data_IF_060325949904
#
_entry.id   IF_060325949904
#
_cell.length_a   1.000
_cell.length_b   1.000
_cell.length_c   1.000
_cell.angle_alpha   90.00
_cell.angle_beta   90.00
_cell.angle_gamma   90.00
#
_symmetry.space_group_name_H-M   'P 1'
#
loop_
_entity.id
_entity.type
_entity.pdbx_description
1 polymer ?
#
# COMPACT_ATOMS: atom_id res chain seq x y z
N UNK A 1 8.32 2.42 3.75
CA UNK A 1 7.92 1.56 3.13
C UNK A 1 7.60 2.17 1.21
N UNK A 2 7.96 1.50 0.56
CA UNK A 2 8.09 2.49 -1.02
C UNK A 2 6.82 1.80 -1.32
N UNK A 3 5.25 2.31 -1.47
CA UNK A 3 4.57 1.70 -2.27
C UNK A 3 3.32 2.73 -2.79
N UNK A 4 2.84 3.12 -3.74
CA UNK A 4 1.83 3.49 -4.37
C UNK A 4 0.77 4.03 -2.97
N UNK A 5 0.00 3.16 -2.17
CA UNK A 5 -1.10 3.44 -0.98
C UNK A 5 -0.69 3.81 0.19
N UNK A 6 0.72 4.22 0.27
CA UNK A 6 1.36 4.33 1.83
C UNK A 6 2.26 5.53 1.57
N UNK A 7 2.05 6.55 2.74
CA UNK A 7 2.26 7.83 2.43
C UNK A 7 3.73 7.99 2.93
N UNK A 8 4.60 8.85 3.29
CA UNK A 8 6.00 8.94 3.59
C UNK A 8 6.11 9.39 5.40
N UNK A 9 4.55 9.53 5.69
CA UNK A 9 4.34 9.29 7.38
C UNK A 9 3.67 8.11 7.88
N UNK A 10 3.27 7.05 6.68
CA UNK A 10 3.22 5.79 6.94
C UNK A 10 1.48 5.65 6.75
N UNK A 11 0.45 6.82 6.29
CA UNK A 11 -1.00 6.82 6.17
C UNK A 11 -0.84 5.84 4.86
N UNK A 12 -2.31 5.84 4.90
CA UNK A 12 -3.01 4.48 3.98
C UNK A 12 -4.37 5.38 3.79
N UNK A 13 -4.95 5.57 2.55
CA UNK A 13 -6.36 6.32 2.81
C UNK A 13 -7.21 5.53 3.02
N UNK A 14 -8.43 5.58 3.92
CA UNK A 14 -9.03 5.47 4.55
C UNK A 14 -10.31 4.68 2.99
N UNK A 15 -10.57 4.89 1.85
CA UNK A 15 -11.41 4.55 0.73
C UNK A 15 -10.30 3.29 0.60
N UNK A 16 -9.59 3.38 0.57
CA UNK A 16 -8.42 1.83 0.25
C UNK A 16 -8.82 1.15 1.59
N UNK A 17 -9.01 1.72 2.81
CA UNK A 17 -9.49 0.16 3.89
C UNK A 17 -11.16 -0.07 3.85
N UNK A 18 -11.90 1.06 3.00
CA UNK A 18 -13.33 1.10 3.44
C UNK A 18 -13.76 1.84 2.10
N UNK A 19 -14.00 0.83 0.96
CA UNK A 19 -14.84 1.56 -0.49
C UNK A 19 -15.49 1.69 0.01
N UNK A 20 -16.38 2.69 -0.62
CA UNK A 20 -17.26 4.03 -0.30
C UNK A 20 -18.28 3.49 1.08
N UNK A 21 -17.72 3.77 1.97
CA UNK A 21 -17.99 3.70 3.43
C UNK A 21 -18.29 2.81 4.42
N UNK A 22 -18.04 1.50 3.45
CA UNK A 22 -18.29 0.14 4.04
C UNK A 22 -17.54 -0.14 5.43
N UNK A 23 -17.15 0.82 5.88
CA UNK A 23 -17.12 0.20 7.59
C UNK A 23 -18.89 0.08 8.35
N UNK A 24 -18.47 -0.76 8.90
CA UNK A 24 -19.90 -0.96 10.28
C UNK A 24 -19.47 -1.34 11.26
N UNK A 25 -19.81 -1.44 12.94
CA UNK A 25 -19.87 -1.54 13.81
C UNK A 25 -19.55 -2.40 13.87
N UNK A 26 -19.63 -3.81 13.61
CA UNK A 26 -19.41 -5.32 13.42
C UNK A 26 -17.96 -5.38 12.53
N UNK A 27 -17.55 -4.37 11.55
CA UNK A 27 -16.27 -4.59 10.77
C UNK A 27 -15.11 -4.88 12.47
N UNK A 28 -14.23 -5.77 12.11
CA UNK A 28 -13.61 -6.64 12.80
C UNK A 28 -12.16 -5.82 12.79
N UNK A 29 -11.15 -5.72 13.61
CA UNK A 29 -10.01 -5.18 12.91
C UNK A 29 -9.35 -6.44 12.48
N UNK A 30 -9.58 -7.72 12.21
CA UNK A 30 -9.37 -8.51 11.81
C UNK A 30 -8.86 -8.35 9.95
N UNK A 31 -10.50 -7.90 9.96
CA UNK A 31 -11.14 -7.56 8.52
C UNK A 31 -10.16 -6.48 8.06
N UNK A 32 -9.82 -5.66 8.96
CA UNK A 32 -9.26 -4.30 8.43
C UNK A 32 -7.85 -4.43 8.19
N UNK A 33 -6.94 -5.70 9.60
CA UNK A 33 -5.53 -6.05 9.02
C UNK A 33 -5.87 -6.37 7.58
N UNK A 34 -6.56 -7.73 7.13
CA UNK A 34 -6.86 -8.43 5.90
C UNK A 34 -6.97 -7.72 4.97
N UNK A 35 -7.34 -6.26 5.01
CA UNK A 35 -7.33 -5.02 3.87
C UNK A 35 -6.18 -4.93 3.71
N UNK A 36 -5.91 -4.67 4.70
CA UNK A 36 -4.08 -3.64 4.78
C UNK A 36 -3.14 -4.87 3.94
N UNK A 37 -3.11 -6.21 4.56
CA UNK A 37 -2.58 -6.86 3.76
C UNK A 37 -2.49 -6.83 2.24
N UNK A 38 -3.80 -7.53 1.90
CA UNK A 38 -4.25 -7.27 0.74
C UNK A 38 -3.92 -6.17 -0.16
N UNK A 39 -3.97 -4.40 0.53
CA UNK A 39 -3.30 -3.30 -0.78
C UNK A 39 -1.81 -3.43 -0.53
N UNK A 40 -1.20 -4.03 0.22
CA UNK A 40 -0.15 -4.19 0.33
C UNK A 40 1.15 -5.17 -0.94
N UNK A 41 -0.22 -6.40 -1.20
CA UNK A 41 0.27 -7.16 -2.15
C UNK A 41 -0.30 -6.76 -3.10
N UNK A 42 -1.14 -6.11 -3.16
CA UNK A 42 -2.27 -5.88 -4.75
C UNK A 42 -2.25 -3.97 -4.81
N UNK A 43 -1.33 -3.51 -4.67
CA UNK A 43 -0.59 -1.86 -5.18
C UNK A 43 -2.06 -1.40 -5.70
N UNK A 44 -2.99 -0.48 -5.60
CA UNK A 44 -4.57 0.09 -6.55
C UNK A 44 -3.98 1.46 -6.67
N UNK A 45 -3.80 1.59 -8.03
CA UNK A 45 -3.68 3.14 -8.68
C UNK A 45 -4.64 4.23 -8.64
N UNK A 46 -6.08 3.71 -8.64
CA UNK A 46 -7.19 4.68 -7.85
C UNK A 46 -7.05 5.19 -6.45
N UNK A 47 -6.27 4.72 -5.47
CA UNK A 47 -6.59 4.65 -4.43
C UNK A 47 -4.50 5.34 -4.36
N UNK A 48 -3.92 5.73 -4.91
CA UNK A 48 -2.57 6.17 -5.09
C UNK A 48 -2.78 7.26 -4.25
N UNK A 49 -1.82 7.48 -2.95
CA UNK A 49 -1.40 8.30 -1.89
C UNK A 49 0.20 9.30 -2.41
N UNK A 50 0.68 8.46 -3.18
CA UNK A 50 2.19 8.98 -3.59
C UNK A 50 2.12 8.58 -5.18
N UNK A 51 1.47 9.81 -6.29
CA UNK A 51 1.59 10.02 -7.46
C UNK A 51 2.36 9.46 -8.20
N UNK A 52 3.51 9.99 -7.88
CA UNK A 52 4.96 9.70 -8.51
C UNK A 52 5.53 8.38 -8.60
N UNK A 53 5.04 7.44 -7.28
CA UNK A 53 5.56 6.30 -7.69
C UNK A 53 4.18 5.27 -8.30
N UNK A 54 3.37 6.04 -8.30
CA UNK A 54 1.90 5.22 -9.17
C UNK A 54 2.02 5.44 -10.43
N UNK A 55 2.79 6.38 -11.17
CA UNK A 55 3.30 6.70 -12.64
C UNK A 55 4.45 5.69 -13.04
N UNK A 56 5.34 5.70 -11.75
CA UNK A 56 6.48 4.74 -12.09
C UNK A 56 5.56 3.52 -12.03
N UNK A 57 4.38 2.82 -10.91
CA UNK A 57 4.48 1.46 -11.43
C UNK A 57 3.82 1.47 -12.36
N UNK A 58 2.97 2.50 -13.25
CA UNK A 58 2.18 2.48 -14.66
C UNK A 58 3.09 2.04 -15.55
N UNK A 59 4.08 3.26 -15.70
CA UNK A 59 4.93 3.07 -17.12
C UNK A 59 6.22 2.29 -16.93
N UNK A 60 6.60 1.91 -15.98
CA UNK A 60 7.80 1.12 -15.60
C UNK A 60 7.72 0.39 -14.65
N UNK A 61 7.44 -0.91 -14.32
CA UNK A 61 6.83 -2.09 -13.38
C UNK A 61 8.23 -2.17 -12.91
N UNK A 62 9.48 -2.60 -13.92
CA UNK A 62 10.46 -2.97 -13.37
C UNK A 62 11.29 -2.35 -12.69
N UNK A 63 11.21 -1.29 -13.17
CA UNK A 63 11.93 0.20 -11.81
C UNK A 63 11.55 0.09 -10.84
N UNK A 64 9.87 0.19 -10.30
CA UNK A 64 9.30 0.04 -9.36
C UNK A 64 9.28 -0.79 -8.10
N UNK A 65 9.51 -2.33 -9.26
CA UNK A 65 9.80 -3.13 -8.31
C UNK A 65 11.93 -3.37 -7.85
N UNK A 66 12.27 -2.93 -8.53
CA UNK A 66 14.36 -2.81 -8.19
C UNK A 66 14.02 -1.76 -6.99
N UNK A 67 13.46 -0.97 -6.80
CA UNK A 67 13.47 0.18 -5.94
C UNK A 67 12.57 -0.18 -4.69
N UNK A 68 11.56 -0.81 -4.60
CA UNK A 68 10.55 -1.61 -3.81
C UNK A 68 11.62 -2.41 -3.02
N UNK A 69 12.52 -3.47 -3.71
CA UNK A 69 13.45 -4.06 -3.56
C UNK A 69 14.45 -3.80 -2.50
N UNK A 70 15.10 -2.43 -3.03
CA UNK A 70 16.36 -1.94 -2.49
C UNK A 70 15.87 -1.29 -0.95
N UNK A 71 14.18 -0.80 -0.92
CA UNK A 71 13.54 0.00 0.08
C UNK A 71 13.29 -1.35 1.15
N UNK A 72 13.35 -2.49 1.06
CA UNK A 72 13.16 -3.28 1.37
C UNK A 72 14.35 -3.98 2.06
N UNK A 73 15.19 -4.09 1.44
CA UNK A 73 16.63 -3.88 2.08
C UNK A 73 17.23 -3.75 3.06
N UNK A 74 17.07 -2.01 2.82
CA UNK A 74 16.91 -1.08 3.51
C UNK A 74 16.34 -0.69 5.16
N UNK A 75 14.90 -1.05 4.91
CA UNK A 75 14.63 -0.47 5.75
C UNK A 75 14.20 -1.39 6.33
N UNK A 76 13.54 -2.61 5.64
CA UNK A 76 12.83 -3.67 5.80
C UNK A 76 13.02 -4.20 6.90
N UNK A 77 12.00 -4.81 8.05
CA UNK A 77 12.27 -5.86 9.28
C UNK A 77 12.29 -7.01 8.81
N UNK A 78 13.27 -7.33 9.32
CA UNK A 78 13.73 -9.00 9.57
C UNK A 78 13.09 -10.33 10.00
N UNK A 79 12.43 -10.68 8.70
CA UNK A 79 11.46 -11.71 9.00
C UNK A 79 12.26 -13.17 10.06
N UNK A 80 11.55 -12.97 11.25
CA UNK A 80 11.98 -14.59 12.10
C UNK A 80 11.19 -15.81 11.45
#
# INVERSE_FOLDING_TARGET
IYHLNVGTDGRICDQLLYNNGEYKPTTSLLDIIKRIAYAIDNPELDHAVNPEIAAEYQLNRAEFNRKALEWVRRYGLSRN
#
